data_IF_285783794526
#
_entry.id   IF_285783794526
#
_cell.length_a   1.000
_cell.length_b   1.000
_cell.length_c   1.000
_cell.angle_alpha   90.00
_cell.angle_beta   90.00
_cell.angle_gamma   90.00
#
_symmetry.space_group_name_H-M   'P 1'
#
loop_
_entity.id
_entity.type
_entity.pdbx_description
1 polymer ?
#
# COMPACT_ATOMS: atom_id res chain seq x y z
N UNK A 1 -12.32 0.01 -3.51
CA UNK A 1 -11.24 0.94 -3.33
C UNK A 1 -12.07 2.06 -3.73
N UNK A 2 -12.84 2.57 -4.54
CA UNK A 2 -13.36 3.62 -5.13
C UNK A 2 -14.07 4.50 -3.47
N UNK A 3 -14.72 3.54 -3.47
CA UNK A 3 -15.49 3.68 -2.21
C UNK A 3 -14.82 4.14 -0.88
N UNK A 4 -13.56 3.16 -0.54
CA UNK A 4 -12.65 4.02 0.66
C UNK A 4 -12.02 4.78 0.36
N UNK A 5 -11.87 5.15 -0.83
CA UNK A 5 -11.11 6.75 -1.13
C UNK A 5 -12.15 7.77 -1.17
N UNK A 6 -13.47 7.59 -1.48
CA UNK A 6 -14.42 8.47 -1.43
C UNK A 6 -14.79 8.95 -2.85
N UNK A 7 -14.31 8.15 -3.99
CA UNK A 7 -14.25 9.14 -5.10
C UNK A 7 -15.08 9.57 -5.67
N UNK A 8 -15.31 10.73 -6.03
CA UNK A 8 -16.78 11.44 -6.88
C UNK A 8 -16.34 11.51 -8.60
N UNK A 9 -17.68 11.31 -9.16
CA UNK A 9 -17.13 12.07 -10.58
C UNK A 9 -16.37 13.00 -11.08
N UNK A 10 -16.44 14.25 -9.89
CA UNK A 10 -15.79 15.59 -9.92
C UNK A 10 -14.40 15.64 -9.58
N UNK A 11 -13.76 14.21 -9.17
CA UNK A 11 -12.54 14.36 -8.66
C UNK A 11 -11.69 14.24 -10.11
N UNK A 12 -10.19 14.56 -9.88
CA UNK A 12 -9.23 14.48 -10.95
C UNK A 12 -8.19 14.01 -10.17
N UNK A 13 -7.45 12.88 -10.82
CA UNK A 13 -6.52 11.94 -9.77
C UNK A 13 -5.21 11.66 -11.21
N UNK A 14 -4.31 12.30 -10.29
CA UNK A 14 -3.17 12.58 -11.04
C UNK A 14 -1.92 11.32 -10.69
N UNK A 15 -1.58 10.98 -11.61
CA UNK A 15 -0.47 9.94 -11.80
C UNK A 15 0.59 10.63 -12.91
N UNK A 16 2.25 9.95 -12.67
CA UNK A 16 2.79 9.81 -13.66
C UNK A 16 3.66 8.74 -13.57
N UNK A 17 2.74 7.67 -12.92
CA UNK A 17 3.43 6.32 -13.09
C UNK A 17 2.78 5.42 -14.23
N UNK A 18 3.96 4.78 -14.53
CA UNK A 18 3.87 3.65 -15.97
C UNK A 18 2.17 3.39 -15.88
N UNK A 19 1.12 3.18 -16.67
CA UNK A 19 -0.22 2.28 -16.72
C UNK A 19 0.03 1.08 -16.36
N UNK A 20 1.09 0.00 -17.08
CA UNK A 20 1.47 -1.70 -16.54
C UNK A 20 1.72 -1.65 -15.25
N UNK A 21 2.09 -0.55 -14.17
CA UNK A 21 2.28 -0.95 -12.84
C UNK A 21 1.17 -1.02 -11.97
N UNK A 22 1.33 -2.03 -11.49
CA UNK A 22 -0.26 -2.33 -10.65
C UNK A 22 -0.62 -1.55 -9.75
N UNK A 23 -0.18 -0.83 -9.30
CA UNK A 23 -0.96 0.60 -8.41
C UNK A 23 -1.62 1.77 -9.47
N UNK A 24 -0.81 2.21 -10.58
CA UNK A 24 -1.22 2.87 -11.84
C UNK A 24 -2.70 2.31 -12.00
N UNK A 25 -2.43 0.60 -12.49
CA UNK A 25 -3.30 0.46 -13.50
C UNK A 25 -5.14 0.11 -12.14
N UNK A 26 -4.42 -0.96 -11.32
CA UNK A 26 -5.65 -1.15 -10.25
C UNK A 26 -5.92 0.12 -9.17
N UNK A 27 -5.05 1.12 -8.56
CA UNK A 27 -5.42 1.90 -7.76
C UNK A 27 -6.05 3.25 -8.20
N UNK A 28 -5.18 3.69 -9.24
CA UNK A 28 -5.91 5.02 -10.07
C UNK A 28 -6.80 4.66 -11.49
N UNK A 29 -6.48 3.62 -12.30
CA UNK A 29 -7.33 3.82 -13.73
C UNK A 29 -8.98 2.88 -13.07
N UNK A 30 -8.80 1.76 -12.73
CA UNK A 30 -10.28 0.77 -12.66
C UNK A 30 -10.93 1.52 -11.31
N UNK A 31 -10.28 1.85 -10.34
CA UNK A 31 -11.08 2.72 -9.33
C UNK A 31 -11.67 4.35 -9.75
N UNK A 32 -11.22 4.91 -10.59
CA UNK A 32 -11.67 6.50 -11.31
C UNK A 32 -12.49 5.74 -12.41
N UNK A 33 -12.10 4.47 -13.27
CA UNK A 33 -13.60 4.01 -13.90
C UNK A 33 -14.99 3.33 -13.08
N UNK A 34 -14.63 3.04 -11.79
CA UNK A 34 -15.40 3.08 -11.24
C UNK A 34 -16.71 4.06 -10.39
N UNK A 35 -15.82 4.83 -9.99
CA UNK A 35 -16.12 6.08 -9.26
C UNK A 35 -16.69 7.39 -10.88
N UNK A 36 -16.76 7.22 -12.06
CA UNK A 36 -16.50 7.80 -12.45
C UNK A 36 -16.00 9.25 -12.52
N UNK A 37 -14.73 9.34 -12.21
CA UNK A 37 -14.08 10.15 -12.01
C UNK A 37 -12.64 10.53 -13.33
N UNK A 38 -12.11 11.81 -13.16
CA UNK A 38 -10.94 11.95 -14.15
C UNK A 38 -9.90 11.68 -13.92
N UNK A 39 -8.98 11.02 -14.72
CA UNK A 39 -7.88 10.27 -14.33
C UNK A 39 -6.97 11.73 -15.74
N UNK A 40 -6.04 11.54 -14.84
CA UNK A 40 -4.97 12.63 -15.37
C UNK A 40 -3.48 12.04 -15.40
N UNK A 41 -3.09 12.22 -16.34
CA UNK A 41 -2.09 11.44 -16.70
C UNK A 41 -0.50 12.10 -17.16
N UNK A 42 0.46 12.24 -16.06
CA UNK A 42 1.56 12.49 -16.63
C UNK A 42 1.95 11.90 -17.45
N UNK A 43 3.37 12.21 -18.49
CA UNK A 43 4.00 11.38 -19.61
C UNK A 43 4.74 10.58 -18.64
N UNK A 44 5.43 11.29 -17.95
CA UNK A 44 6.58 10.87 -16.60
C UNK A 44 6.91 11.05 -15.66
N UNK A 45 7.64 10.79 -14.58
CA UNK A 45 8.14 11.38 -13.24
C UNK A 45 8.85 12.35 -14.13
N UNK A 46 9.01 14.13 -13.38
CA UNK A 46 10.02 14.69 -13.40
C UNK A 46 9.83 15.90 -12.13
N UNK A 47 10.65 15.92 -11.49
CA UNK A 47 10.64 17.29 -10.13
C UNK A 47 10.05 18.32 -11.02
N UNK A 48 10.30 18.59 -11.59
CA UNK A 48 10.71 20.31 -12.51
C UNK A 48 8.85 20.35 -12.73
N UNK A 49 8.44 18.98 -13.28
CA UNK A 49 6.90 18.79 -14.15
C UNK A 49 5.52 18.72 -13.16
N UNK A 50 6.01 17.74 -12.02
CA UNK A 50 4.62 16.98 -11.44
C UNK A 50 3.74 18.10 -10.88
N UNK A 51 4.30 19.44 -10.25
CA UNK A 51 3.26 20.87 -9.61
C UNK A 51 2.50 21.38 -10.57
N UNK A 52 3.51 22.16 -11.60
CA UNK A 52 3.37 22.39 -13.00
C UNK A 52 1.69 21.48 -13.75
N UNK A 53 1.76 20.45 -14.05
CA UNK A 53 1.30 19.39 -14.57
C UNK A 53 -0.20 19.04 -13.54
N UNK A 54 0.25 19.19 -11.84
CA UNK A 54 -1.14 18.99 -10.75
C UNK A 54 -1.81 20.24 -11.14
N UNK A 55 -1.24 21.13 -11.35
CA UNK A 55 -1.76 22.50 -11.53
C UNK A 55 -2.69 22.81 -12.75
N UNK A 56 -2.38 22.44 -14.13
CA UNK A 56 -3.08 22.85 -14.65
C UNK A 56 -3.76 21.43 -15.23
N UNK A 57 -3.80 20.86 -14.82
CA UNK A 57 -4.79 19.90 -14.63
C UNK A 57 -5.75 19.81 -13.40
N UNK A 58 -5.77 20.94 -12.28
CA UNK A 58 -6.30 20.98 -11.50
C UNK A 58 -6.50 19.93 -10.40
N UNK A 59 -6.06 18.50 -10.63
CA UNK A 59 -5.71 17.50 -9.67
C UNK A 59 -6.13 18.17 -8.26
N UNK A 60 -7.27 17.17 -7.53
CA UNK A 60 -7.09 17.31 -6.36
C UNK A 60 -6.48 15.89 -5.41
N UNK A 61 -6.28 14.96 -6.74
CA UNK A 61 -5.84 13.53 -5.86
C UNK A 61 -4.14 13.28 -6.65
N UNK A 62 -3.59 13.08 -5.97
CA UNK A 62 -2.21 12.72 -6.68
C UNK A 62 -1.75 11.12 -6.22
N UNK A 63 -1.46 10.61 -7.16
CA UNK A 63 -0.52 9.30 -6.91
C UNK A 63 0.91 9.13 -6.60
N UNK A 64 1.14 8.50 -5.09
CA UNK A 64 2.79 8.31 -5.28
C UNK A 64 3.34 7.35 -5.13
N UNK A 65 4.26 6.95 -5.31
CA UNK A 65 5.12 5.93 -4.75
C UNK A 65 6.05 6.72 -3.95
N UNK A 66 6.87 6.20 -2.68
CA UNK A 66 7.70 6.99 -1.43
C UNK A 66 8.73 7.31 -1.75
N UNK A 67 9.45 7.38 -3.61
CA UNK A 67 10.76 7.50 -3.98
C UNK A 67 10.43 8.78 -4.33
N UNK A 68 9.05 9.01 -5.57
CA UNK A 68 8.57 10.26 -6.13
C UNK A 68 8.51 11.25 -4.67
N UNK A 69 8.25 10.83 -3.88
CA UNK A 69 8.03 11.97 -2.80
C UNK A 69 9.43 11.97 -2.42
N UNK A 70 10.04 11.26 -2.17
CA UNK A 70 11.35 11.91 -1.97
C UNK A 70 11.94 12.72 -2.56
N UNK A 71 11.76 12.49 -4.03
CA UNK A 71 12.15 13.95 -5.16
C UNK A 71 11.92 14.74 -4.90
N UNK A 72 10.71 15.34 -4.80
CA UNK A 72 9.73 16.29 -4.84
C UNK A 72 10.20 16.93 -3.60
N UNK A 73 10.24 16.41 -2.61
CA UNK A 73 11.16 17.08 -0.84
C UNK A 73 12.44 17.23 -1.36
N UNK A 74 13.05 16.68 -1.96
CA UNK A 74 14.43 17.21 -1.75
C UNK A 74 14.61 18.42 -2.91
N UNK A 75 13.88 18.72 -3.82
CA UNK A 75 13.88 19.81 -5.07
C UNK A 75 14.01 21.00 -4.30
N UNK A 76 14.32 21.89 -5.39
CA UNK A 76 14.92 23.29 -4.37
C UNK A 76 13.17 23.58 -4.01
N UNK A 77 13.01 24.40 -3.00
CA UNK A 77 11.28 24.83 -2.66
C UNK A 77 11.19 26.00 -3.48
N UNK A 78 9.82 25.81 -3.51
CA UNK A 78 8.96 27.50 -4.55
C UNK A 78 7.99 28.17 -3.87
N UNK A 79 7.31 29.01 -3.77
CA UNK A 79 6.95 29.69 -3.31
C UNK A 79 5.82 29.31 -3.83
N UNK A 80 5.55 28.27 -4.91
CA UNK A 80 4.12 27.50 -5.33
C UNK A 80 4.17 26.44 -4.97
N UNK A 81 4.37 25.84 -3.78
CA UNK A 81 4.62 24.69 -3.21
C UNK A 81 3.01 24.15 -2.59
N UNK A 82 2.98 25.16 -2.71
CA UNK A 82 0.91 25.20 -1.53
C UNK A 82 0.22 25.98 -2.82
N UNK A 83 0.67 25.63 -3.93
CA UNK A 83 -0.35 26.67 -4.77
C UNK A 83 -0.90 25.49 -5.86
N UNK A 84 -1.60 24.90 -5.06
CA UNK A 84 -2.67 23.71 -5.65
C UNK A 84 -3.91 23.29 -5.23
N UNK A 85 -4.88 22.26 -5.96
CA UNK A 85 -5.79 21.63 -5.09
C UNK A 85 -5.55 20.54 -4.75
N UNK A 86 -4.69 19.51 -4.09
CA UNK A 86 -4.62 18.60 -3.73
C UNK A 86 -4.65 18.43 -2.00
N UNK A 87 -6.18 17.48 -2.18
CA UNK A 87 -6.60 16.94 -1.17
C UNK A 87 -6.05 15.91 -0.75
N UNK A 88 -5.88 15.27 -1.31
CA UNK A 88 -5.34 13.61 -0.86
C UNK A 88 -4.16 13.29 -1.85
N UNK A 89 -3.27 12.72 -1.25
CA UNK A 89 -2.25 11.97 -2.00
C UNK A 89 -2.48 10.57 -1.39
N UNK A 90 -2.06 9.53 -2.79
CA UNK A 90 -2.42 8.16 -2.88
C UNK A 90 -1.30 7.26 -2.81
N UNK A 91 -1.04 6.59 -2.45
CA UNK A 91 0.15 5.39 -2.83
C UNK A 91 1.04 4.29 -1.36
N UNK A 92 1.89 4.21 -1.75
CA UNK A 92 2.60 3.36 -1.36
C UNK A 92 4.23 3.84 -0.99
N UNK A 93 4.65 3.14 0.22
CA UNK A 93 6.51 3.63 0.42
C UNK A 93 6.89 4.67 1.12
N UNK A 94 6.06 5.96 1.32
CA UNK A 94 6.01 6.68 2.29
C UNK A 94 6.81 6.56 3.37
N UNK A 95 8.03 6.84 3.37
CA UNK A 95 8.75 6.74 4.20
C UNK A 95 8.52 7.21 5.16
N UNK A 96 8.88 7.15 6.72
CA UNK A 96 8.81 8.25 7.62
C UNK A 96 9.48 9.17 8.13
N UNK A 97 10.84 9.51 7.66
CA UNK A 97 11.65 10.38 7.73
C UNK A 97 11.21 11.36 7.03
N UNK A 98 10.99 11.50 5.55
CA UNK A 98 9.92 12.31 4.58
C UNK A 98 8.58 12.52 4.59
N UNK A 99 7.43 11.48 5.29
CA UNK A 99 6.17 11.42 5.62
C UNK A 99 5.60 13.10 5.93
N UNK A 100 6.33 13.55 7.18
CA UNK A 100 5.99 15.28 7.70
C UNK A 100 6.46 15.99 6.46
N UNK A 101 7.61 16.03 6.09
CA UNK A 101 8.45 17.03 5.23
C UNK A 101 7.43 16.88 4.35
N UNK A 102 7.22 16.21 3.67
CA UNK A 102 5.89 15.88 2.30
C UNK A 102 4.65 16.56 2.36
N UNK A 103 4.43 16.18 3.96
CA UNK A 103 2.95 16.44 4.01
C UNK A 103 3.28 18.59 4.22
N UNK A 104 4.05 19.01 5.04
CA UNK A 104 4.11 20.30 5.36
C UNK A 104 4.60 20.88 4.30
N UNK A 105 5.29 20.48 3.40
CA UNK A 105 5.89 21.62 2.59
C UNK A 105 4.87 21.77 1.39
N UNK A 106 4.13 20.47 1.01
CA UNK A 106 2.61 20.54 -0.32
C UNK A 106 1.51 21.06 0.61
N UNK A 107 1.10 21.37 2.07
CA UNK A 107 0.23 21.35 2.63
C UNK A 107 -1.11 20.52 2.24
N UNK A 108 -0.66 18.84 1.96
CA UNK A 108 -1.41 17.78 1.80
C UNK A 108 -1.94 17.40 3.00
N UNK A 109 -3.21 17.85 3.25
CA UNK A 109 -4.18 16.97 4.60
C UNK A 109 -4.46 15.65 4.72
N UNK A 110 -4.62 15.22 3.40
CA UNK A 110 -4.92 13.38 3.67
C UNK A 110 -3.62 12.67 2.87
N UNK A 111 -2.82 11.74 3.47
CA UNK A 111 -2.10 11.02 2.90
C UNK A 111 -2.90 9.10 3.54
N UNK A 112 -3.23 8.98 2.19
CA UNK A 112 -3.52 7.33 1.85
C UNK A 112 -2.29 6.72 2.15
N UNK A 113 -1.74 5.55 2.66
CA UNK A 113 -0.63 4.60 2.19
C UNK A 113 -1.31 3.31 1.95
N UNK A 114 -0.84 2.43 0.94
CA UNK A 114 -1.09 1.32 0.76
C UNK A 114 -0.20 0.46 0.67
N UNK A 115 0.03 -1.07 1.40
CA UNK A 115 0.42 -1.92 1.14
C UNK A 115 -0.04 -2.92 0.28
N UNK A 116 1.02 -3.23 -0.43
CA UNK A 116 0.26 -4.92 -1.22
C UNK A 116 1.08 -5.05 -2.35
N UNK A 117 1.62 -6.67 -2.16
CA UNK A 117 2.86 -6.81 -3.80
C UNK A 117 1.94 -7.48 -4.41
N UNK A 118 2.43 -7.42 -5.75
CA UNK A 118 2.02 -8.10 -7.02
C UNK A 118 2.28 -9.60 -6.81
N UNK A 119 2.65 -10.10 -6.36
CA UNK A 119 2.73 -11.43 -5.87
C UNK A 119 2.15 -11.89 -4.43
N UNK A 120 1.46 -10.88 -4.10
CA UNK A 120 1.04 -11.10 -2.44
C UNK A 120 -0.80 -11.03 -2.53
N UNK A 121 -1.08 -11.95 -1.83
CA UNK A 121 -2.35 -11.95 -1.26
C UNK A 121 -3.23 -10.84 -0.13
N UNK A 122 -2.70 -10.18 0.15
CA UNK A 122 -2.82 -9.65 1.17
C UNK A 122 -2.46 -7.71 0.97
N UNK A 123 -3.49 -7.09 1.48
CA UNK A 123 -3.36 -5.67 1.38
C UNK A 123 -3.38 -5.28 2.83
N UNK A 124 -3.47 -3.89 3.08
CA UNK A 124 -3.19 -3.11 4.01
C UNK A 124 -3.68 -1.69 3.73
N UNK A 125 -4.50 -0.72 4.15
CA UNK A 125 -4.45 0.57 3.76
C UNK A 125 -4.80 1.54 4.98
N UNK A 126 -4.19 2.65 5.38
CA UNK A 126 -4.07 3.51 6.44
C UNK A 126 -4.50 4.98 5.66
N UNK A 127 -5.86 5.45 6.15
CA UNK A 127 -6.12 6.73 5.94
C UNK A 127 -5.28 7.84 6.84
N UNK A 128 -4.57 8.61 6.88
CA UNK A 128 -3.88 9.11 7.72
C UNK A 128 -4.31 11.07 7.69
N UNK A 129 -4.89 11.50 8.52
CA UNK A 129 -5.44 12.71 8.47
C UNK A 129 -4.40 13.97 9.67
N UNK A 130 -3.91 12.65 10.68
CA UNK A 130 -2.46 14.01 11.57
C UNK A 130 -2.28 12.56 12.48
N UNK A 131 -1.46 13.08 13.45
CA UNK A 131 -0.67 12.22 14.18
C UNK A 131 -1.14 10.59 14.82
N UNK A 132 -2.63 10.73 14.52
CA UNK A 132 -3.28 9.19 14.98
C UNK A 132 -3.07 8.04 13.13
N UNK A 133 -2.36 7.14 13.61
CA UNK A 133 -1.91 6.34 12.52
C UNK A 133 -0.31 6.87 11.58
N UNK A 134 0.24 8.10 11.78
CA UNK A 134 1.55 8.59 11.19
C UNK A 134 2.19 7.14 11.03
N UNK A 135 2.99 6.97 9.76
CA UNK A 135 3.91 6.15 9.55
C UNK A 135 3.09 4.82 9.39
N UNK A 136 2.40 4.53 9.58
CA UNK A 136 1.55 2.73 9.57
C UNK A 136 1.34 2.68 8.27
N UNK A 137 1.45 1.58 7.81
CA UNK A 137 0.99 1.00 6.69
C UNK A 137 -0.27 -0.05 6.05
N UNK A 138 -1.13 0.38 7.04
CA UNK A 138 -1.84 -0.11 7.20
C UNK A 138 -2.80 0.25 9.16
N UNK A 139 -4.41 0.01 8.40
CA UNK A 139 -5.17 -0.15 10.03
C UNK A 139 -5.89 -0.53 10.05
N UNK A 140 -6.19 -1.23 11.56
CA UNK A 140 -6.87 -2.42 11.89
C UNK A 140 -7.89 -2.07 12.82
N UNK A 141 -9.10 -1.78 12.92
CA UNK A 141 -10.11 -1.42 14.00
C UNK A 141 -10.03 -2.93 14.94
N UNK A 142 -10.81 -3.11 15.71
CA UNK A 142 -11.32 -3.91 16.99
C UNK A 142 -11.85 -5.34 16.19
N UNK A 143 -12.84 -4.92 15.62
CA UNK A 143 -13.96 -5.58 14.49
C UNK A 143 -13.07 -5.95 13.25
N UNK A 144 -12.49 -5.35 12.85
CA UNK A 144 -11.62 -6.28 11.92
C UNK A 144 -10.42 -7.33 11.97
N UNK A 145 -9.78 -6.87 13.03
CA UNK A 145 -8.65 -7.98 13.78
C UNK A 145 -9.15 -9.09 13.86
N UNK A 146 -11.07 -9.40 14.78
CA UNK A 146 -11.97 -9.85 15.34
C UNK A 146 -11.92 -11.16 13.94
N UNK A 147 -12.53 -10.26 12.90
CA UNK A 147 -13.49 -11.26 12.04
C UNK A 147 -11.86 -11.46 10.44
N UNK A 148 -10.45 -11.43 10.92
CA UNK A 148 -9.92 -11.65 9.72
C UNK A 148 -8.20 -12.18 10.98
N UNK A 149 -8.98 -12.79 11.93
CA UNK A 149 -7.98 -13.27 12.93
C UNK A 149 -7.13 -14.85 13.14
N UNK A 150 -7.97 -15.47 11.93
CA UNK A 150 -7.58 -16.31 11.18
C UNK A 150 -7.09 -16.83 10.17
N UNK A 151 -7.26 -15.46 9.52
CA UNK A 151 -6.84 -15.53 7.68
C UNK A 151 -5.46 -14.65 7.49
N UNK A 152 -5.39 -13.75 8.62
CA UNK A 152 -3.88 -12.91 8.26
C UNK A 152 -3.70 -13.16 9.99
N UNK A 153 -2.54 -13.07 10.13
CA UNK A 153 -1.55 -13.54 11.33
C UNK A 153 -0.25 -12.71 11.07
N UNK A 154 0.43 -12.22 12.08
CA UNK A 154 1.72 -11.64 12.12
C UNK A 154 2.39 -12.84 13.43
N UNK A 155 3.76 -13.57 12.39
CA UNK A 155 4.31 -14.40 13.37
C UNK A 155 5.71 -14.17 12.97
N UNK A 156 6.30 -14.96 14.23
CA UNK A 156 7.75 -14.51 14.71
C UNK A 156 8.63 -15.20 13.69
N UNK A 157 9.59 -14.02 13.55
CA UNK A 157 10.87 -14.84 12.66
C UNK A 157 12.34 -14.48 13.25
N UNK A 158 13.02 -15.49 12.77
CA UNK A 158 14.31 -15.63 13.15
C UNK A 158 14.90 -14.39 12.10
N UNK A 159 15.57 -13.19 12.76
CA UNK A 159 16.01 -12.02 11.83
C UNK A 159 17.00 -11.76 11.00
N UNK A 160 18.04 -13.20 11.25
CA UNK A 160 18.96 -13.61 10.49
C UNK A 160 18.66 -14.48 9.14
N UNK A 161 18.05 -15.30 9.71
CA UNK A 161 17.60 -16.34 8.27
C UNK A 161 16.71 -15.89 7.61
N UNK A 162 15.24 -15.09 7.82
CA UNK A 162 13.99 -14.74 8.02
C UNK A 162 13.07 -16.21 7.89
N UNK A 163 13.18 -17.15 8.40
CA UNK A 163 12.67 -18.22 9.03
C UNK A 163 11.55 -18.13 10.02
N UNK A 164 10.18 -18.74 10.16
CA UNK A 164 9.00 -18.99 10.90
C UNK A 164 9.85 -19.67 12.36
N UNK A 165 9.86 -18.72 13.41
CA UNK A 165 9.53 -19.47 14.52
C UNK A 165 8.77 -20.54 14.82
N UNK A 166 9.00 -21.50 15.24
CA UNK A 166 7.65 -22.48 16.04
C UNK A 166 8.06 -23.05 17.27
N UNK A 167 6.98 -23.16 17.91
CA UNK A 167 7.25 -23.84 19.32
C UNK A 167 7.68 -25.62 19.43
N UNK A 168 7.81 -26.08 20.22
CA UNK A 168 8.05 -27.45 20.39
C UNK A 168 7.21 -28.78 19.99
N UNK A 169 6.23 -27.83 19.52
CA UNK A 169 4.96 -28.81 18.67
C UNK A 169 5.23 -29.23 17.33
N UNK A 170 6.13 -27.40 16.98
CA UNK A 170 6.23 -27.43 15.55
C UNK A 170 5.73 -26.63 14.87
N UNK A 171 4.38 -25.98 16.05
CA UNK A 171 3.79 -24.93 14.97
C UNK A 171 4.19 -22.99 15.24
N UNK A 172 3.73 -22.24 14.24
CA UNK A 172 4.07 -20.89 14.85
C UNK A 172 4.12 -19.96 15.69
N UNK A 173 4.73 -19.23 16.25
CA UNK A 173 4.76 -18.32 17.31
C UNK A 173 3.99 -17.31 16.60
N UNK A 174 2.96 -16.58 17.05
CA UNK A 174 2.50 -15.40 16.98
C UNK A 174 3.40 -14.37 17.30
N UNK A 175 3.43 -13.16 16.44
CA UNK A 175 3.50 -11.64 17.52
C UNK A 175 2.95 -11.57 18.58
N UNK A 176 3.30 -10.76 19.47
CA UNK A 176 2.64 -9.99 20.50
C UNK A 176 2.31 -8.43 19.99
N UNK A 177 1.64 -7.58 20.37
CA UNK A 177 1.34 -6.23 20.63
C UNK A 177 2.62 -5.71 20.43
N UNK A 178 3.19 -4.82 19.53
CA UNK A 178 4.51 -4.28 19.37
C UNK A 178 5.79 -4.95 18.77
N UNK A 179 5.66 -6.63 18.90
CA UNK A 179 6.79 -7.36 18.13
C UNK A 179 7.00 -7.41 16.60
N UNK A 180 7.86 -7.23 16.19
CA UNK A 180 8.11 -7.20 14.67
C UNK A 180 7.86 -8.93 14.14
N UNK A 181 7.68 -9.09 12.92
CA UNK A 181 7.24 -10.28 12.73
C UNK A 181 6.93 -10.52 10.85
N UNK A 182 6.57 -11.33 10.20
CA UNK A 182 6.15 -11.38 9.03
C UNK A 182 4.52 -12.04 9.02
N UNK A 183 3.83 -11.19 8.42
CA UNK A 183 2.61 -11.06 7.74
C UNK A 183 1.91 -12.53 7.03
N UNK A 184 1.51 -13.31 7.49
CA UNK A 184 1.20 -15.19 7.01
C UNK A 184 -0.43 -14.74 6.59
N UNK A 185 -1.04 -15.39 5.61
CA UNK A 185 -2.35 -14.86 4.98
C UNK A 185 -2.95 -16.92 4.86
N UNK A 186 -3.84 -17.21 5.13
CA UNK A 186 -4.48 -18.62 4.84
C UNK A 186 -5.11 -18.44 3.59
N UNK A 187 -4.57 -19.52 3.05
CA UNK A 187 -5.07 -20.21 1.95
C UNK A 187 -6.53 -20.94 1.74
N UNK A 188 -7.37 -20.33 0.97
CA UNK A 188 -8.15 -21.36 0.71
C UNK A 188 -8.20 -22.17 -0.56
N UNK A 189 -8.00 -23.27 -0.50
CA UNK A 189 -8.11 -24.01 -1.91
C UNK A 189 -9.05 -23.91 -2.74
N UNK A 190 -10.30 -23.75 -2.03
CA UNK A 190 -11.27 -23.59 -2.57
C UNK A 190 -11.88 -22.48 -3.26
N UNK A 191 -10.85 -21.29 -3.20
CA UNK A 191 -11.49 -20.17 -3.81
C UNK A 191 -10.36 -19.72 -4.60
N UNK A 192 -10.74 -20.39 -5.99
CA UNK A 192 -9.53 -19.91 -6.93
C UNK A 192 -8.85 -18.58 -7.06
N UNK A 193 -9.70 -17.68 -6.33
CA UNK A 193 -9.51 -16.28 -7.35
C UNK A 193 -8.91 -15.21 -5.78
N UNK A 194 -8.35 -16.28 -4.62
CA UNK A 194 -7.38 -15.53 -4.06
C UNK A 194 -6.19 -16.71 -3.73
N UNK A 195 -6.19 -17.60 -4.51
CA UNK A 195 -5.04 -18.66 -4.60
C UNK A 195 -3.83 -17.81 -4.84
N UNK A 196 -2.42 -18.20 -4.27
CA UNK A 196 -1.19 -17.94 -4.85
C UNK A 196 -1.06 -18.92 -6.00
N UNK A 197 -0.68 -18.52 -7.41
CA UNK A 197 -0.56 -19.36 -8.46
C UNK A 197 0.85 -19.79 -8.77
N UNK A 198 1.32 -19.32 -7.85
CA UNK A 198 3.58 -19.79 -7.81
C UNK A 198 4.17 -18.74 -8.86
N UNK A 199 5.13 -18.79 -9.13
CA UNK A 199 5.86 -18.12 -10.05
C UNK A 199 6.37 -18.94 -11.22
N UNK A 200 6.05 -18.48 -12.46
CA UNK A 200 6.27 -18.61 -13.89
C UNK A 200 7.27 -19.59 -14.73
N UNK A 201 7.54 -20.57 -14.54
CA UNK A 201 8.86 -21.60 -14.56
C UNK A 201 9.68 -21.94 -13.48
N UNK A 202 9.24 -21.42 -12.01
CA UNK A 202 9.70 -21.45 -10.72
C UNK A 202 9.44 -21.89 -9.81
N UNK A 203 8.64 -23.23 -9.91
CA UNK A 203 8.01 -23.91 -8.85
C UNK A 203 8.61 -23.86 -7.60
N UNK A 204 10.01 -23.95 -7.70
CA UNK A 204 10.47 -24.23 -6.17
C UNK A 204 10.66 -22.75 -5.41
N UNK A 205 10.71 -21.64 -6.27
CA UNK A 205 10.34 -19.91 -5.29
C UNK A 205 8.71 -20.33 -4.74
N UNK A 206 7.73 -20.67 -6.11
CA UNK A 206 6.64 -20.67 -5.67
C UNK A 206 5.82 -21.71 -4.32
N UNK A 207 6.77 -22.88 -3.95
CA UNK A 207 6.00 -23.24 -2.99
C UNK A 207 7.00 -23.25 -1.63
N UNK A 208 8.45 -22.50 -1.38
CA UNK A 208 9.02 -21.38 -0.71
C UNK A 208 8.01 -20.52 -0.33
N UNK A 209 7.03 -20.19 -0.81
CA UNK A 209 5.89 -19.25 -0.30
C UNK A 209 4.76 -20.10 0.53
N UNK A 210 4.67 -21.46 0.03
CA UNK A 210 3.73 -21.77 1.37
C UNK A 210 3.89 -22.60 2.23
N UNK A 211 3.25 -22.23 3.56
CA UNK A 211 3.80 -22.17 4.66
C UNK A 211 2.91 -23.13 5.05
N UNK A 212 3.10 -25.08 5.00
CA UNK A 212 2.09 -25.47 5.95
C UNK A 212 2.17 -25.98 7.41
N UNK A 213 1.16 -26.21 8.12
CA UNK A 213 1.38 -26.56 9.67
C UNK A 213 1.73 -25.41 10.16
N UNK A 214 0.88 -24.54 9.44
CA UNK A 214 1.22 -23.41 10.65
C UNK A 214 0.98 -23.12 12.20
N UNK A 215 -0.04 -23.28 12.57
CA UNK A 215 -0.77 -23.65 13.25
C UNK A 215 -1.50 -24.96 14.20
N UNK A 216 -2.08 -25.55 13.04
CA UNK A 216 -2.36 -27.20 13.39
C UNK A 216 -1.79 -27.78 12.30
N UNK A 217 -1.54 -29.47 12.49
CA UNK A 217 -1.49 -30.11 11.07
C UNK A 217 -2.47 -29.99 9.88
N UNK A 218 -1.80 -30.10 8.90
CA UNK A 218 -2.46 -30.11 7.27
C UNK A 218 -3.15 -28.66 7.27
N UNK A 219 -2.92 -27.12 8.24
CA UNK A 219 -3.36 -25.76 7.03
C UNK A 219 -1.76 -25.45 6.62
N UNK A 220 -2.69 -24.77 5.55
CA UNK A 220 -1.80 -23.90 4.62
C UNK A 220 -2.13 -22.56 4.73
#
# INVERSE_FOLDING_TARGET
>A
MSRYLRLKPSDRYYSCMPLYHGAAHALLVTTSIHAGSIVVLGRKFSHHRFWPEVRASKANIIQYVGELCRYLVNAPPSPLDKEHNVEMAFGNGLRPDIWEKFRERFGIPVINEVYAATDGIGASFNENKGDFTKFAIGKRGLIYRMLRASVEVLVKIDPDTEDILRDENGFAIKCKIGEPGEVIHQINPQKRNAAFHGYFKNKAAGDKRMIKDVFRKGDL
#
